data_IF_575587030997
#
_entry.id   IF_575587030997
#
_cell.length_a   1.000
_cell.length_b   1.000
_cell.length_c   1.000
_cell.angle_alpha   90.00
_cell.angle_beta   90.00
_cell.angle_gamma   90.00
#
_symmetry.space_group_name_H-M   'P 1'
#
loop_
_entity.id
_entity.type
_entity.pdbx_description
1 polymer ?
#
# COMPACT_ATOMS: atom_id res chain seq x y z
N UNK A 1 24.22 -3.45 14.90
CA UNK A 1 24.57 -2.96 13.66
C UNK A 1 23.93 -4.15 12.41
N UNK A 2 24.34 -5.11 12.40
CA UNK A 2 24.24 -6.42 11.46
C UNK A 2 22.62 -7.08 11.61
N UNK A 3 21.72 -7.17 12.85
CA UNK A 3 20.70 -7.59 12.77
C UNK A 3 19.51 -6.35 11.83
N UNK A 4 19.66 -5.42 11.97
CA UNK A 4 18.59 -4.20 11.64
C UNK A 4 19.46 -4.18 9.91
N UNK A 5 20.32 -4.18 9.74
CA UNK A 5 20.59 -4.33 8.40
C UNK A 5 20.02 -5.63 7.44
N UNK A 6 20.18 -6.78 7.57
CA UNK A 6 19.59 -7.74 7.44
C UNK A 6 17.71 -7.70 7.13
N UNK A 7 17.50 -7.51 8.24
CA UNK A 7 15.52 -7.02 8.19
C UNK A 7 15.48 -5.90 7.16
N UNK A 8 16.34 -4.75 7.30
CA UNK A 8 16.68 -3.42 6.07
C UNK A 8 16.32 -4.16 4.90
N UNK A 9 17.90 -4.83 4.44
CA UNK A 9 17.92 -5.74 3.26
C UNK A 9 16.61 -7.04 3.19
N UNK A 10 16.36 -7.43 3.62
CA UNK A 10 14.85 -8.31 2.93
C UNK A 10 13.66 -7.80 3.14
N UNK A 11 13.40 -6.52 3.87
CA UNK A 11 12.49 -5.78 3.25
C UNK A 11 12.74 -5.41 2.05
N UNK A 12 13.56 -4.31 1.44
CA UNK A 12 13.88 -3.87 0.34
C UNK A 12 13.62 -5.21 -0.60
N UNK A 13 14.23 -6.37 -0.62
CA UNK A 13 14.16 -7.42 -1.28
C UNK A 13 12.34 -7.57 -1.50
N UNK A 14 11.92 -7.40 -0.50
CA UNK A 14 10.42 -7.73 -0.83
C UNK A 14 9.40 -6.88 -1.12
N UNK A 15 10.01 -5.83 -0.97
CA UNK A 15 9.18 -4.49 -1.92
C UNK A 15 9.90 -4.68 -3.72
N UNK A 16 11.01 -4.77 -3.76
CA UNK A 16 11.78 -5.02 -5.05
C UNK A 16 10.90 -6.35 -5.84
N UNK A 17 10.72 -7.48 -5.42
CA UNK A 17 10.31 -8.78 -5.95
C UNK A 17 8.92 -7.97 -6.24
N UNK A 18 8.22 -7.71 -5.02
CA UNK A 18 6.19 -7.13 -5.12
C UNK A 18 6.19 -6.12 -5.91
N UNK A 19 7.12 -5.22 -6.69
CA UNK A 19 6.50 -4.08 -7.57
C UNK A 19 7.27 -5.16 -9.04
N UNK A 20 7.93 -5.78 -9.00
CA UNK A 20 7.91 -6.89 -10.27
C UNK A 20 7.11 -7.94 -10.34
N UNK A 21 6.35 -8.22 -9.40
CA UNK A 21 4.84 -8.93 -9.63
C UNK A 21 3.96 -8.28 -9.94
N UNK A 22 3.68 -7.65 -9.59
CA UNK A 22 2.67 -6.39 -9.98
C UNK A 22 2.76 -5.57 -11.60
N UNK A 23 3.94 -5.58 -12.36
CA UNK A 23 4.10 -5.19 -13.04
C UNK A 23 3.77 -6.60 -14.19
N UNK A 24 4.58 -7.65 -14.04
CA UNK A 24 4.62 -8.54 -14.61
C UNK A 24 3.27 -9.79 -14.63
N UNK A 25 2.15 -9.24 -13.79
CA UNK A 25 0.90 -9.69 -13.66
C UNK A 25 -0.39 -9.19 -13.92
N UNK A 26 -0.54 -7.98 -13.64
CA UNK A 26 -1.50 -6.61 -13.44
C UNK A 26 -1.28 -5.92 -14.82
N UNK A 27 0.45 -5.94 -15.28
CA UNK A 27 0.37 -4.68 -16.02
C UNK A 27 -0.13 -3.16 -16.29
N UNK A 28 -0.07 -2.73 -14.36
CA UNK A 28 -0.86 -2.08 -14.33
C UNK A 28 -0.83 -0.83 -14.99
N UNK A 29 0.38 -0.45 -15.63
CA UNK A 29 0.33 1.15 -16.54
C UNK A 29 -0.20 0.85 -17.78
N UNK A 30 -0.33 -0.34 -18.56
CA UNK A 30 -1.03 -0.41 -19.57
C UNK A 30 -2.85 -0.36 -19.66
N UNK A 31 -2.71 -0.79 -18.27
CA UNK A 31 -4.57 -0.87 -17.88
C UNK A 31 -5.19 0.16 -17.45
N UNK A 32 -4.51 0.75 -16.62
CA UNK A 32 -4.88 2.92 -16.32
C UNK A 32 -4.98 3.19 -17.82
N UNK A 33 -3.88 3.28 -18.62
CA UNK A 33 -3.84 3.44 -19.70
C UNK A 33 -4.95 3.50 -20.61
N UNK A 34 -5.78 2.43 -20.59
CA UNK A 34 -6.48 1.63 -21.64
C UNK A 34 -7.76 2.02 -21.38
N UNK A 35 -8.02 1.99 -19.68
CA UNK A 35 -9.08 2.72 -18.90
C UNK A 35 -9.17 4.13 -19.39
N UNK A 36 -8.37 4.73 -19.09
CA UNK A 36 -8.59 6.00 -19.51
C UNK A 36 -9.11 6.64 -20.99
N UNK A 37 -8.59 5.94 -22.13
CA UNK A 37 -8.36 5.77 -23.56
C UNK A 37 -10.18 5.69 -23.90
N UNK A 38 -10.87 4.01 -23.26
CA UNK A 38 -12.15 3.96 -23.73
C UNK A 38 -12.91 4.45 -22.83
N UNK A 39 -12.63 4.20 -21.76
CA UNK A 39 -14.03 4.97 -20.69
C UNK A 39 -14.02 6.27 -20.32
N UNK A 40 -12.86 6.84 -20.28
CA UNK A 40 -13.01 8.39 -19.83
C UNK A 40 -13.05 9.17 -20.72
N UNK A 41 -11.68 9.01 -21.84
CA UNK A 41 -12.30 10.39 -23.06
C UNK A 41 -12.86 10.15 -23.83
N UNK A 42 -13.72 8.98 -24.54
CA UNK A 42 -14.94 9.67 -25.07
C UNK A 42 -15.75 10.08 -24.15
N UNK A 43 -15.92 10.26 -22.72
CA UNK A 43 -16.79 10.75 -22.32
C UNK A 43 -17.37 12.51 -22.28
N UNK A 44 -18.42 13.24 -22.14
CA UNK A 44 -18.70 14.57 -22.21
C UNK A 44 -17.87 15.11 -21.07
N UNK A 45 -17.60 16.55 -21.57
CA UNK A 45 -16.58 17.05 -20.18
C UNK A 45 -17.24 16.84 -19.34
N UNK A 46 -18.65 17.58 -19.03
CA UNK A 46 -19.39 17.59 -17.93
C UNK A 46 -19.04 16.31 -16.88
N UNK A 47 -19.46 15.16 -17.71
CA UNK A 47 -19.16 14.02 -16.67
C UNK A 47 -18.03 13.64 -16.24
N UNK A 48 -16.59 14.27 -17.20
CA UNK A 48 -15.03 14.04 -16.87
C UNK A 48 -15.01 15.02 -15.53
N UNK A 49 -15.47 16.50 -15.29
CA UNK A 49 -15.05 16.65 -14.02
C UNK A 49 -16.08 15.84 -12.92
N UNK A 50 -17.43 15.74 -13.23
CA UNK A 50 -17.92 14.59 -11.60
C UNK A 50 -17.17 13.07 -11.51
N UNK A 51 -16.90 12.80 -12.66
CA UNK A 51 -16.18 12.06 -12.42
C UNK A 51 -14.41 12.05 -11.85
N UNK A 52 -13.82 12.99 -11.90
CA UNK A 52 -12.78 13.43 -11.00
C UNK A 52 -13.58 13.46 -9.72
N UNK A 53 -13.98 14.33 -9.56
CA UNK A 53 -14.50 14.51 -8.55
C UNK A 53 -14.50 13.30 -7.42
N UNK A 54 -15.16 12.99 -7.89
CA UNK A 54 -16.06 11.05 -7.28
C UNK A 54 -14.62 10.87 -6.82
N UNK A 55 -13.50 10.64 -7.91
CA UNK A 55 -12.21 10.33 -8.15
C UNK A 55 -11.73 10.92 -6.82
N UNK A 56 -11.99 11.50 -6.39
CA UNK A 56 -11.15 12.33 -5.54
C UNK A 56 -11.17 12.32 -4.36
N UNK A 57 -12.98 12.61 -3.79
CA UNK A 57 -13.67 11.87 -2.77
C UNK A 57 -13.01 10.20 -2.30
N UNK A 58 -13.49 9.13 -3.10
CA UNK A 58 -13.10 7.85 -3.19
C UNK A 58 -11.45 7.71 -2.58
N UNK A 59 -10.90 8.46 -3.77
CA UNK A 59 -9.04 7.91 -2.80
C UNK A 59 -9.20 8.94 -1.69
N UNK A 60 -9.53 9.78 -1.17
CA UNK A 60 -9.53 10.19 0.07
C UNK A 60 -10.22 9.15 1.22
N UNK A 61 -11.52 8.68 1.25
CA UNK A 61 -11.81 7.93 1.87
C UNK A 61 -11.47 6.59 2.10
N UNK A 62 -10.47 6.31 0.61
CA UNK A 62 -9.93 4.85 0.91
C UNK A 62 -8.60 5.03 1.19
N UNK A 63 -7.83 6.12 1.23
CA UNK A 63 -6.46 6.39 1.63
C UNK A 63 -6.68 6.35 3.48
N UNK A 64 -7.87 6.89 4.07
CA UNK A 64 -8.21 7.36 5.79
C UNK A 64 -8.51 5.62 5.95
N UNK A 65 -9.33 5.18 5.10
CA UNK A 65 -9.35 3.61 5.52
C UNK A 65 -8.37 2.77 5.91
N UNK A 66 -7.62 2.81 4.84
CA UNK A 66 -6.39 2.14 4.65
C UNK A 66 -5.38 2.46 6.03
N UNK A 67 -5.34 3.90 6.14
CA UNK A 67 -4.68 4.05 7.17
C UNK A 67 -5.03 3.90 8.58
N UNK A 68 -6.05 3.78 8.88
CA UNK A 68 -6.51 2.74 9.82
C UNK A 68 -6.21 2.09 10.19
N UNK A 69 -6.56 0.96 8.98
CA UNK A 69 -5.95 -0.51 9.27
C UNK A 69 -4.60 -0.48 9.48
N UNK A 70 -3.56 -0.13 8.94
CA UNK A 70 -1.99 -0.24 9.02
C UNK A 70 -1.96 0.35 10.08
N UNK A 71 -2.35 1.72 10.44
CA UNK A 71 -2.10 2.07 12.17
C UNK A 71 -2.14 1.04 13.21
N UNK A 72 -3.61 -0.12 13.27
CA UNK A 72 -3.84 -0.89 14.15
C UNK A 72 -2.63 -2.18 13.96
N UNK A 73 -2.54 -2.43 12.66
CA UNK A 73 -1.47 -3.54 12.24
C UNK A 73 -0.20 -3.37 13.12
N UNK A 74 0.45 -1.85 12.80
CA UNK A 74 1.53 -1.52 13.55
C UNK A 74 1.34 -1.43 15.28
N UNK A 75 0.35 -0.97 15.29
CA UNK A 75 0.50 -1.39 17.07
C UNK A 75 0.26 -2.30 17.90
N UNK A 76 -0.63 -3.72 16.63
CA UNK A 76 -0.47 -4.83 17.13
C UNK A 76 1.11 -5.18 16.78
N UNK A 77 1.84 -4.98 16.21
CA UNK A 77 3.30 -5.65 15.84
C UNK A 77 4.08 -4.77 17.11
N UNK A 78 3.78 -3.75 17.72
CA UNK A 78 4.72 -3.04 18.58
C UNK A 78 4.04 -3.78 20.06
N UNK A 79 2.97 -4.17 20.17
CA UNK A 79 2.84 -5.05 21.02
C UNK A 79 3.47 -6.22 21.30
N UNK A 80 3.46 -7.19 20.41
CA UNK A 80 4.19 -8.15 20.06
C UNK A 80 5.55 -8.20 20.45
N UNK A 81 5.98 -7.28 19.76
CA UNK A 81 7.73 -6.57 20.22
C UNK A 81 7.53 -6.63 21.60
N UNK A 82 6.80 -5.86 22.26
CA UNK A 82 7.23 -5.44 23.49
C UNK A 82 6.97 -6.86 24.42
N UNK A 83 5.90 -7.79 24.30
CA UNK A 83 5.97 -9.03 25.03
C UNK A 83 7.23 -9.83 24.41
N UNK A 84 7.66 -10.19 23.18
CA UNK A 84 8.69 -10.41 23.26
C UNK A 84 9.98 -9.84 23.83
N UNK A 85 10.37 -8.67 24.08
CA UNK A 85 11.17 -8.37 24.91
C UNK A 85 11.08 -8.40 26.50
N UNK A 86 9.73 -8.41 26.88
CA UNK A 86 9.71 -8.81 28.50
C UNK A 86 10.05 -9.79 28.90
N UNK A 87 9.37 -10.72 27.63
CA UNK A 87 9.84 -11.99 28.13
C UNK A 87 11.07 -12.82 28.21
N UNK A 88 12.09 -11.79 27.54
CA UNK A 88 13.30 -11.91 27.06
C UNK A 88 14.25 -11.88 28.24
N UNK A 89 13.46 -10.43 29.03
CA UNK A 89 14.43 -10.05 29.64
C UNK A 89 14.06 -10.57 31.30
N UNK A 90 12.64 -11.19 31.14
CA UNK A 90 12.53 -12.30 32.32
C UNK A 90 12.86 -13.58 32.61
N UNK A 91 13.08 -13.96 31.53
CA UNK A 91 13.38 -15.48 31.28
C UNK A 91 15.31 -15.39 31.62
N UNK A 92 15.89 -14.71 31.32
CA UNK A 92 17.54 -14.27 31.42
C UNK A 92 17.31 -13.92 32.53
#
# INVERSE_FOLDING_TARGET
MAFFERIWQWILDLFGSFDQFLKETINYDQLVLDFYQNVVAPLPEWMKILGTLALVVVLVFGIFSIAKKLLKLAIFIAVVLLIIVLARTLLT
#
